data_IF_975989443974
#
_entry.id   IF_975989443974
#
_cell.length_a   1.000
_cell.length_b   1.000
_cell.length_c   1.000
_cell.angle_alpha   90.00
_cell.angle_beta   90.00
_cell.angle_gamma   90.00
#
_symmetry.space_group_name_H-M   'P 1'
#
loop_
_entity.id
_entity.type
_entity.pdbx_description
1 polymer ?
#
# COMPACT_ATOMS: atom_id res chain seq x y z
N UNK A 1 -3.15 21.18 1.94
CA UNK A 1 -1.90 21.37 2.04
C UNK A 1 -1.36 20.41 2.92
N UNK A 2 -0.22 19.25 2.62
CA UNK A 2 0.16 18.20 2.87
C UNK A 2 0.69 18.31 4.62
N UNK A 3 -0.20 17.79 5.54
CA UNK A 3 0.35 17.85 7.03
C UNK A 3 1.36 17.99 7.63
N UNK A 4 2.13 16.70 6.52
CA UNK A 4 3.07 16.13 6.54
C UNK A 4 4.59 16.71 6.94
N UNK A 5 4.42 18.23 5.90
CA UNK A 5 5.28 19.20 5.68
C UNK A 5 5.59 19.86 7.32
N UNK A 6 4.41 20.06 8.36
CA UNK A 6 4.55 21.05 9.24
C UNK A 6 4.12 20.46 10.15
N UNK A 7 4.08 19.36 10.61
CA UNK A 7 4.18 18.47 11.96
C UNK A 7 5.56 17.75 12.04
N UNK A 8 6.57 17.98 11.41
CA UNK A 8 7.86 17.44 11.44
C UNK A 8 8.74 18.34 10.86
N UNK A 9 8.55 19.42 10.90
CA UNK A 9 9.32 20.03 10.18
C UNK A 9 10.68 19.93 8.78
N UNK A 10 9.90 18.75 8.07
CA UNK A 10 10.48 18.15 7.17
C UNK A 10 9.63 19.20 5.36
N UNK A 11 10.39 19.78 5.03
CA UNK A 11 10.00 20.54 3.78
C UNK A 11 9.68 19.42 2.48
N UNK A 12 9.16 18.79 2.78
CA UNK A 12 8.42 16.98 1.73
C UNK A 12 7.27 17.86 1.59
N UNK A 13 7.04 17.50 0.46
CA UNK A 13 5.58 17.51 0.01
C UNK A 13 5.20 16.32 -1.09
N UNK A 14 3.53 15.74 -1.07
CA UNK A 14 3.62 14.62 -1.35
C UNK A 14 3.24 15.44 -3.21
N UNK A 15 2.84 14.30 -4.18
CA UNK A 15 2.36 14.57 -5.91
C UNK A 15 1.96 13.08 -6.13
N UNK A 16 0.87 13.11 -6.47
CA UNK A 16 0.05 12.25 -7.29
C UNK A 16 0.72 12.04 -8.76
N UNK A 17 1.61 11.64 -9.31
CA UNK A 17 2.01 11.25 -10.73
C UNK A 17 0.42 10.59 -11.34
N UNK A 18 0.52 10.87 -12.75
CA UNK A 18 -0.17 10.28 -13.67
C UNK A 18 0.12 9.30 -14.43
N UNK A 19 -0.10 7.71 -14.59
CA UNK A 19 -0.99 7.45 -13.37
C UNK A 19 -0.47 7.60 -11.90
N UNK A 20 -0.62 7.01 -11.14
CA UNK A 20 -0.57 7.49 -9.61
C UNK A 20 -0.27 5.57 -9.29
N UNK A 21 0.67 5.28 -9.52
CA UNK A 21 0.99 3.56 -8.80
C UNK A 21 0.65 3.47 -7.86
N UNK A 22 -0.22 2.66 -7.40
CA UNK A 22 -0.94 2.13 -6.20
C UNK A 22 -0.64 0.28 -6.30
N UNK A 23 -0.55 0.05 -5.06
CA UNK A 23 -0.39 -1.56 -4.62
C UNK A 23 -1.53 -1.91 -3.33
N UNK A 24 -2.05 -3.69 -3.86
CA UNK A 24 -3.11 -3.22 -3.08
C UNK A 24 -2.12 -4.39 -1.84
N UNK A 25 -3.42 -4.12 -0.83
CA UNK A 25 -1.99 -3.85 0.74
C UNK A 25 -1.77 -5.40 1.44
N UNK A 26 -0.67 -5.50 1.80
CA UNK A 26 0.13 -7.10 2.66
C UNK A 26 -0.61 -7.61 2.89
N UNK A 27 -1.80 -7.87 3.17
CA UNK A 27 -2.81 -8.78 3.66
C UNK A 27 -2.37 -10.07 3.32
N UNK A 28 -1.42 -10.36 3.03
CA UNK A 28 -1.13 -11.88 2.48
C UNK A 28 -2.17 -12.69 3.26
N UNK A 29 -2.22 -14.00 2.53
CA UNK A 29 -2.58 -15.03 3.22
C UNK A 29 -2.50 -16.12 4.30
N UNK A 30 -3.28 -16.73 4.67
CA UNK A 30 -3.01 -17.79 5.91
C UNK A 30 -2.28 -18.50 5.68
N UNK A 31 -1.26 -19.23 6.18
CA UNK A 31 -0.50 -20.32 5.83
C UNK A 31 -1.18 -21.39 6.08
N UNK A 32 -0.98 -22.06 4.82
CA UNK A 32 -1.64 -23.67 4.53
C UNK A 32 -1.64 -24.73 6.09
N UNK A 33 -0.43 -24.71 6.39
CA UNK A 33 -0.42 -25.40 7.60
C UNK A 33 -0.51 -24.66 8.96
N UNK A 34 -0.72 -23.70 9.10
CA UNK A 34 -0.78 -22.73 10.39
C UNK A 34 -1.20 -23.54 11.62
N UNK A 35 -0.62 -23.73 12.58
CA UNK A 35 -1.09 -24.48 13.41
C UNK A 35 -2.37 -24.02 14.44
N UNK A 36 -3.07 -23.27 14.19
CA UNK A 36 -4.22 -22.80 14.76
C UNK A 36 -4.51 -21.50 13.29
N UNK A 37 -5.45 -22.19 12.53
CA UNK A 37 -6.03 -21.87 10.88
C UNK A 37 -7.21 -21.09 11.62
N UNK A 38 -7.85 -21.42 12.61
CA UNK A 38 -9.31 -20.41 12.65
C UNK A 38 -8.78 -19.96 13.27
N UNK A 39 -7.94 -19.72 14.25
CA UNK A 39 -7.43 -17.95 14.96
C UNK A 39 -6.60 -17.18 13.91
N UNK A 40 -6.13 -17.92 13.00
CA UNK A 40 -5.77 -17.11 11.76
C UNK A 40 -6.73 -16.50 10.62
N UNK A 41 -8.01 -17.54 11.11
CA UNK A 41 -8.86 -16.83 10.04
C UNK A 41 -9.12 -15.78 10.80
N UNK A 42 -9.92 -15.92 11.71
CA UNK A 42 -10.50 -14.89 13.24
C UNK A 42 -9.74 -13.26 12.93
N UNK A 43 -8.45 -13.77 13.24
CA UNK A 43 -7.33 -12.48 12.87
C UNK A 43 -7.54 -11.68 11.85
N UNK A 44 -7.25 -12.44 10.27
CA UNK A 44 -7.38 -11.97 9.30
C UNK A 44 -8.71 -11.15 9.11
N UNK A 45 -9.89 -11.61 9.40
CA UNK A 45 -11.15 -11.29 9.27
C UNK A 45 -11.11 -9.76 9.93
N UNK A 46 -11.00 -9.85 11.50
CA UNK A 46 -10.59 -8.77 12.72
C UNK A 46 -9.97 -7.55 11.96
N UNK A 47 -8.58 -7.45 11.20
CA UNK A 47 -8.01 -6.92 10.71
C UNK A 47 -8.89 -5.93 9.48
N UNK A 48 -8.89 -6.95 8.57
CA UNK A 48 -10.09 -6.36 7.53
C UNK A 48 -11.23 -5.44 7.55
N UNK A 49 -11.76 -5.75 8.97
CA UNK A 49 -13.02 -5.01 9.20
C UNK A 49 -12.32 -3.42 9.39
N UNK A 50 -14.04 -2.65 9.78
CA UNK A 50 -13.64 -1.36 9.64
C UNK A 50 -12.80 -0.73 11.31
N UNK A 51 -12.89 -1.73 12.23
CA UNK A 51 -12.10 -1.40 13.50
C UNK A 51 -10.72 -1.63 13.42
N UNK A 52 -10.31 -3.46 12.86
CA UNK A 52 -8.95 -3.51 12.17
C UNK A 52 -8.10 -2.50 11.92
N UNK A 53 -9.09 -1.97 10.43
CA UNK A 53 -8.26 -1.17 9.23
C UNK A 53 -8.00 0.01 10.38
N UNK A 54 -8.83 0.63 11.10
CA UNK A 54 -8.73 1.90 12.04
C UNK A 54 -7.78 1.78 12.67
N UNK A 55 -7.01 0.78 13.13
CA UNK A 55 -5.89 0.74 13.74
C UNK A 55 -4.65 0.65 12.85
N UNK A 56 -4.73 0.29 12.29
CA UNK A 56 -3.63 -0.33 11.25
C UNK A 56 -3.86 1.59 10.24
N UNK A 57 -4.58 2.48 10.19
CA UNK A 57 -4.43 3.69 9.95
C UNK A 57 -3.65 4.65 10.57
N UNK A 58 -4.11 4.26 11.85
CA UNK A 58 -3.34 5.17 12.87
C UNK A 58 -1.92 4.86 12.61
N UNK A 59 -0.94 4.40 12.18
CA UNK A 59 0.29 3.97 11.97
C UNK A 59 0.80 4.57 11.20
N UNK A 60 -0.31 5.53 10.05
CA UNK A 60 0.20 5.84 9.00
C UNK A 60 0.09 5.20 7.66
N UNK A 61 -0.62 3.86 7.53
CA UNK A 61 -0.97 3.68 6.40
C UNK A 61 -1.83 3.55 5.78
N UNK A 62 -1.86 3.60 4.66
CA UNK A 62 -3.48 4.01 3.74
C UNK A 62 -4.42 2.60 4.14
N UNK A 63 -5.25 3.11 4.79
CA UNK A 63 -6.66 2.05 5.11
C UNK A 63 -7.30 1.07 3.71
N UNK A 64 -7.37 -0.23 3.69
CA UNK A 64 -8.07 -0.82 2.33
C UNK A 64 -9.40 -0.38 2.57
N UNK A 65 -10.23 -0.16 3.58
CA UNK A 65 -11.25 -0.15 4.41
C UNK A 65 -11.61 1.24 4.06
N UNK A 66 -13.16 0.89 2.74
CA UNK A 66 -13.67 2.60 2.17
C UNK A 66 -13.89 3.10 3.36
N UNK A 67 -14.53 2.98 4.05
CA UNK A 67 -15.11 3.67 5.03
C UNK A 67 -13.99 4.57 6.61
N UNK A 68 -12.83 3.82 6.40
CA UNK A 68 -11.46 4.64 7.04
C UNK A 68 -10.80 5.67 6.97
N UNK A 69 -10.96 6.35 7.27
CA UNK A 69 -9.81 7.33 6.71
C UNK A 69 -9.01 6.86 7.20
N UNK A 70 -7.33 7.71 6.60
CA UNK A 70 -6.45 7.96 6.66
C UNK A 70 -6.24 8.90 7.62
N UNK A 71 -4.90 8.41 8.23
CA UNK A 71 -4.42 9.62 9.27
C UNK A 71 -3.76 10.90 8.80
N UNK A 72 -3.38 11.16 7.44
CA UNK A 72 -3.03 12.58 6.78
C UNK A 72 -4.54 12.17 5.93
N UNK A 73 -4.82 13.71 5.70
CA UNK A 73 -6.16 13.94 5.00
C UNK A 73 -6.09 13.62 3.62
N UNK A 74 -4.60 13.85 3.06
CA UNK A 74 -4.04 13.96 1.87
C UNK A 74 -3.83 12.56 0.77
N UNK A 75 -4.04 11.48 1.65
CA UNK A 75 -3.95 10.45 1.26
C UNK A 75 -5.10 9.15 1.47
N UNK A 76 -6.11 10.13 2.08
CA UNK A 76 -7.21 9.83 2.29
C UNK A 76 -8.21 9.37 1.12
N UNK A 77 -9.06 8.75 0.77
CA UNK A 77 -9.69 8.54 0.44
C UNK A 77 -9.89 8.83 -1.52
N UNK A 78 -8.45 8.05 -1.96
CA UNK A 78 -7.99 8.85 -2.86
C UNK A 78 -8.81 8.56 -4.06
N UNK A 79 -9.37 7.65 -4.24
CA UNK A 79 -10.46 7.54 -5.76
C UNK A 79 -11.56 8.44 -5.59
N UNK A 80 -11.83 8.61 -4.34
CA UNK A 80 -13.17 9.85 -3.94
C UNK A 80 -12.56 10.98 -4.54
N UNK A 81 -11.08 11.25 -4.18
CA UNK A 81 -10.49 12.83 -4.81
C UNK A 81 -10.36 12.75 -5.99
N UNK A 82 -10.27 11.51 -7.08
CA UNK A 82 -10.45 11.60 -8.25
C UNK A 82 -9.25 11.19 -8.98
N UNK A 83 -8.18 10.65 -7.93
CA UNK A 83 -7.01 10.29 -8.16
C UNK A 83 -6.72 8.85 -9.09
N UNK A 84 -5.90 9.19 -10.39
CA UNK A 84 -5.74 8.14 -10.89
C UNK A 84 -4.70 7.01 -10.89
N UNK A 85 -5.26 5.81 -9.69
CA UNK A 85 -4.93 5.01 -9.47
C UNK A 85 -4.58 3.68 -10.50
N UNK A 86 -3.04 3.99 -10.76
CA UNK A 86 -2.87 2.32 -11.83
C UNK A 86 -3.20 1.15 -10.47
N UNK A 87 -3.46 0.14 -10.12
CA UNK A 87 -3.45 -0.80 -9.80
C UNK A 87 -3.03 -1.90 -10.16
N UNK A 88 -1.81 -2.30 -10.24
CA UNK A 88 -0.75 -3.61 -9.95
C UNK A 88 -1.71 -5.18 -9.89
N UNK A 89 -2.10 -5.81 -10.38
CA UNK A 89 -2.94 -7.01 -9.93
C UNK A 89 -2.30 -8.47 -9.26
N UNK A 90 -2.30 -8.97 -8.66
CA UNK A 90 -1.36 -10.30 -8.15
C UNK A 90 -0.94 -10.20 -9.82
N UNK A 91 -1.30 -10.91 -10.77
CA UNK A 91 -0.84 -11.91 -11.44
C UNK A 91 -0.01 -10.93 -12.74
N UNK A 92 -0.55 -9.53 -13.00
CA UNK A 92 0.56 -8.72 -13.75
C UNK A 92 1.66 -8.48 -13.03
N UNK A 93 1.99 -8.23 -11.38
CA UNK A 93 3.03 -8.01 -10.36
C UNK A 93 3.70 -9.28 -10.98
N UNK A 94 3.56 -10.71 -10.86
CA UNK A 94 4.26 -11.93 -11.13
C UNK A 94 4.51 -11.65 -12.04
N UNK A 95 4.08 -11.53 -13.67
CA UNK A 95 4.40 -11.42 -15.03
C UNK A 95 5.90 -9.97 -14.94
N UNK A 96 5.31 -8.96 -14.19
CA UNK A 96 6.20 -7.79 -14.19
C UNK A 96 7.78 -8.40 -13.57
N UNK A 97 7.53 -8.66 -12.33
CA UNK A 97 8.43 -8.99 -11.28
C UNK A 97 9.68 -9.63 -12.51
N UNK A 98 9.53 -10.70 -13.00
CA UNK A 98 10.88 -10.88 -13.41
C UNK A 98 11.51 -10.23 -14.76
N UNK A 99 10.97 -9.41 -15.37
CA UNK A 99 11.35 -8.57 -16.23
C UNK A 99 11.82 -6.78 -15.55
N UNK A 100 11.13 -6.67 -14.73
CA UNK A 100 11.47 -5.65 -13.69
C UNK A 100 12.81 -5.97 -13.16
N UNK A 101 13.15 -7.29 -12.22
CA UNK A 101 14.36 -7.45 -11.97
C UNK A 101 15.36 -7.57 -12.75
N UNK A 102 15.30 -8.02 -13.85
CA UNK A 102 16.50 -7.94 -15.03
C UNK A 102 16.73 -6.36 -15.64
N UNK A 103 15.66 -5.80 -15.69
CA UNK A 103 16.32 -3.96 -16.35
C UNK A 103 16.86 -3.69 -14.71
N UNK A 104 16.25 -4.13 -13.62
CA UNK A 104 17.14 -2.99 -12.26
C UNK A 104 18.28 -3.94 -12.41
N UNK A 105 18.59 -4.85 -12.83
CA UNK A 105 20.38 -5.59 -12.57
C UNK A 105 20.92 -4.89 -13.54
N UNK A 106 20.46 -4.69 -14.90
CA UNK A 106 21.33 -4.07 -16.20
C UNK A 106 21.33 -2.46 -15.68
N UNK A 107 20.41 -1.89 -15.43
CA UNK A 107 20.17 -0.45 -14.96
C UNK A 107 21.13 0.23 -13.44
N UNK A 108 20.83 -0.77 -12.28
CA UNK A 108 21.00 0.08 -11.21
C UNK A 108 22.69 -1.09 -10.91
N UNK A 109 22.57 -2.17 -10.99
CA UNK A 109 24.07 -2.71 -10.50
C UNK A 109 24.61 -2.83 -11.50
N UNK A 110 24.37 -3.31 -12.84
CA UNK A 110 25.73 -3.46 -14.19
C UNK A 110 26.53 -2.32 -14.38
N UNK A 111 25.96 -1.06 -14.10
CA UNK A 111 26.29 0.68 -14.41
C UNK A 111 27.72 0.30 -15.24
N UNK A 112 27.75 0.05 -16.23
CA UNK A 112 29.05 0.89 -17.13
C UNK A 112 28.32 2.37 -17.10
N UNK A 113 28.92 2.77 -16.39
CA UNK A 113 29.74 4.66 -16.74
C UNK A 113 30.87 4.96 -17.23
#
# INVERSE_FOLDING_TARGET
>A
MAQFKYERKCPIDFSFPNPTPGSVGSLGGINRSAPHPHAAALFADFILSAEGSKILAGTGRIAGHKEVKSVYEEVSQLEQKGVPLLLVSPEKADEQGNVARKIMEEILIRKQF
#
